data_IF_900220019147
#
_entry.id   IF_900220019147
#
_cell.length_a   1.000
_cell.length_b   1.000
_cell.length_c   1.000
_cell.angle_alpha   90.00
_cell.angle_beta   90.00
_cell.angle_gamma   90.00
#
_symmetry.space_group_name_H-M   'P 1'
#
loop_
_entity.id
_entity.type
_entity.pdbx_description
1 polymer ?
#
# COMPACT_ATOMS: atom_id res chain seq x y z
N UNK A 1 27.75 9.73 -2.95
CA UNK A 1 26.58 9.06 -2.69
C UNK A 1 26.37 8.86 -4.30
N UNK A 2 26.55 7.51 -4.57
CA UNK A 2 26.10 7.16 -5.93
C UNK A 2 24.47 7.18 -6.22
N UNK A 3 24.23 8.61 -7.21
CA UNK A 3 22.70 8.69 -7.62
C UNK A 3 22.27 7.40 -7.91
N UNK A 4 21.29 7.18 -7.66
CA UNK A 4 20.43 5.59 -8.91
C UNK A 4 19.65 6.90 -9.61
N UNK A 5 19.70 6.24 -11.35
CA UNK A 5 19.37 6.74 -12.26
C UNK A 5 17.89 6.81 -12.37
N UNK A 6 16.78 7.50 -12.70
CA UNK A 6 15.65 7.19 -12.57
C UNK A 6 15.44 5.83 -13.86
N UNK A 7 15.60 5.43 -14.30
CA UNK A 7 15.44 3.75 -15.45
C UNK A 7 16.06 3.03 -14.42
N UNK A 8 17.23 3.04 -13.94
CA UNK A 8 17.40 2.37 -12.70
C UNK A 8 16.33 1.86 -11.76
N UNK A 9 15.68 2.55 -10.90
CA UNK A 9 14.54 2.83 -10.32
C UNK A 9 13.25 2.39 -11.05
N UNK A 10 12.88 2.94 -12.09
CA UNK A 10 11.14 2.33 -12.84
C UNK A 10 12.25 0.38 -13.38
N UNK A 11 13.36 0.55 -13.83
CA UNK A 11 13.88 -1.49 -14.02
C UNK A 11 13.34 -1.95 -13.02
N UNK A 12 14.17 -1.47 -11.73
CA UNK A 12 14.15 -2.31 -10.45
C UNK A 12 12.32 -2.54 -9.53
N UNK A 13 11.66 -1.13 -10.14
CA UNK A 13 10.14 -1.95 -9.85
C UNK A 13 9.58 -2.85 -10.57
N UNK A 14 9.77 -2.80 -12.10
CA UNK A 14 9.21 -3.97 -12.81
C UNK A 14 9.86 -5.38 -12.18
N UNK A 15 11.13 -5.33 -11.90
CA UNK A 15 11.61 -6.78 -11.83
C UNK A 15 11.06 -7.03 -9.93
N UNK A 16 10.77 -5.91 -9.08
CA UNK A 16 9.95 -6.61 -7.92
C UNK A 16 8.68 -6.91 -8.57
N UNK A 17 7.78 -6.06 -9.55
CA UNK A 17 6.71 -6.69 -10.33
C UNK A 17 6.50 -8.37 -9.95
N UNK A 18 7.57 -8.64 -10.86
CA UNK A 18 8.18 -9.98 -11.31
C UNK A 18 8.04 -11.01 -10.15
N UNK A 19 8.99 -10.55 -9.54
CA UNK A 19 9.08 -11.10 -8.20
C UNK A 19 7.90 -11.33 -7.44
N UNK A 20 7.02 -10.17 -7.51
CA UNK A 20 6.12 -10.79 -6.69
C UNK A 20 4.98 -11.51 -7.33
N UNK A 21 4.72 -11.85 -8.57
CA UNK A 21 4.15 -12.93 -9.21
C UNK A 21 4.91 -14.03 -9.85
N UNK A 22 6.44 -14.24 -8.99
CA UNK A 22 7.21 -15.68 -9.21
C UNK A 22 7.48 -16.06 -7.54
N UNK A 23 6.56 -16.27 -6.99
CA UNK A 23 6.71 -16.74 -5.46
C UNK A 23 7.04 -18.21 -5.85
N UNK A 24 8.08 -18.93 -5.08
CA UNK A 24 8.14 -20.35 -4.54
C UNK A 24 6.64 -21.05 -3.56
N UNK A 25 5.91 -21.48 -3.76
CA UNK A 25 4.70 -21.71 -3.02
C UNK A 25 5.26 -22.44 -1.86
N UNK A 26 6.13 -23.10 -1.14
CA UNK A 26 6.84 -23.26 -0.05
C UNK A 26 7.60 -22.77 0.44
N UNK A 27 8.23 -21.16 -0.03
CA UNK A 27 8.68 -19.89 0.87
C UNK A 27 7.25 -18.90 0.79
N UNK A 28 6.53 -18.91 0.03
CA UNK A 28 5.19 -18.14 -0.10
C UNK A 28 4.80 -18.23 1.40
N UNK A 29 4.42 -19.85 1.50
CA UNK A 29 3.43 -20.63 2.91
C UNK A 29 4.38 -20.05 3.96
N UNK A 30 5.39 -20.46 3.99
CA UNK A 30 6.05 -19.76 5.40
C UNK A 30 6.75 -18.11 5.82
N UNK A 31 5.91 -17.40 4.34
CA UNK A 31 6.05 -15.87 5.21
C UNK A 31 4.67 -16.02 5.18
N UNK A 32 3.57 -16.31 4.31
CA UNK A 32 2.06 -16.52 5.09
C UNK A 32 2.01 -16.65 6.27
N UNK A 33 2.68 -18.06 6.60
CA UNK A 33 2.45 -18.34 8.49
C UNK A 33 2.92 -17.63 9.07
N UNK A 34 4.22 -16.66 8.91
CA UNK A 34 4.96 -15.76 9.79
C UNK A 34 4.48 -14.18 10.06
N UNK A 35 3.46 -13.81 8.39
CA UNK A 35 3.20 -12.69 8.96
C UNK A 35 1.86 -12.76 9.63
N UNK A 36 0.79 -14.04 9.30
CA UNK A 36 -0.17 -14.26 10.03
C UNK A 36 0.44 -14.41 11.67
N UNK A 37 1.11 -14.59 11.80
CA UNK A 37 1.41 -14.74 13.16
C UNK A 37 1.78 -13.39 14.23
N UNK A 38 2.00 -12.26 12.87
CA UNK A 38 1.90 -11.13 13.82
C UNK A 38 0.75 -10.34 13.69
N UNK A 39 -0.32 -10.36 12.79
CA UNK A 39 -1.26 -10.50 12.32
C UNK A 39 -2.50 -11.25 11.47
N UNK A 40 -3.25 -11.94 12.45
CA UNK A 40 -4.21 -12.86 12.26
C UNK A 40 -5.14 -12.45 10.79
N UNK A 41 -5.62 -11.04 10.65
CA UNK A 41 -6.23 -11.01 9.69
C UNK A 41 -5.53 -10.86 8.31
N UNK A 42 -3.95 -11.33 8.23
CA UNK A 42 -3.64 -11.80 7.05
C UNK A 42 -3.34 -13.03 6.61
N UNK A 43 -4.60 -13.23 6.28
CA UNK A 43 -4.80 -15.19 5.71
C UNK A 43 -3.67 -15.13 4.49
N UNK A 44 -3.37 -16.29 3.83
CA UNK A 44 -2.96 -16.38 2.75
C UNK A 44 -3.49 -16.22 1.68
N UNK A 45 -4.91 -16.24 1.02
CA UNK A 45 -5.40 -15.52 0.38
C UNK A 45 -5.51 -14.26 0.64
N UNK A 46 -5.73 -13.71 1.29
CA UNK A 46 -5.17 -11.67 1.62
C UNK A 46 -4.21 -11.36 1.22
N UNK A 47 -2.84 -12.10 1.92
CA UNK A 47 -1.29 -11.79 0.75
C UNK A 47 -1.47 -12.37 -0.50
N UNK A 48 -1.79 -13.19 -0.68
CA UNK A 48 -1.75 -13.93 -2.07
C UNK A 48 -2.72 -12.48 -2.84
N UNK A 49 -3.60 -12.19 -2.51
CA UNK A 49 -4.21 -10.81 -3.38
C UNK A 49 -3.47 -9.70 -3.71
N UNK A 50 -2.81 -9.39 -2.41
CA UNK A 50 -2.07 -8.21 -2.31
C UNK A 50 -0.56 -8.19 -3.23
N UNK A 51 -0.03 -9.57 -3.20
CA UNK A 51 1.23 -9.96 -4.17
C UNK A 51 0.37 -9.78 -5.39
N UNK A 52 -0.70 -10.50 -5.97
CA UNK A 52 -1.12 -10.46 -7.51
C UNK A 52 -1.29 -8.82 -7.48
N UNK A 53 -2.35 -8.35 -6.74
CA UNK A 53 -2.46 -6.82 -6.89
C UNK A 53 -0.81 -5.47 -7.59
N UNK A 54 0.24 -6.21 -6.51
CA UNK A 54 1.64 -5.94 -6.74
C UNK A 54 2.14 -5.92 -7.98
N UNK A 55 2.33 -7.18 -8.34
CA UNK A 55 2.80 -8.00 -9.29
C UNK A 55 1.93 -7.45 -10.77
N UNK A 56 0.62 -6.93 -10.87
CA UNK A 56 -0.03 -6.01 -11.70
C UNK A 56 0.50 -4.61 -12.29
N UNK A 57 0.36 -4.01 -10.43
CA UNK A 57 0.81 -2.73 -10.92
C UNK A 57 1.90 -2.25 -10.53
N UNK A 58 3.02 -2.92 -10.84
CA UNK A 58 4.60 -2.82 -11.15
C UNK A 58 4.89 -3.56 -12.84
N UNK A 59 4.10 -3.71 -13.53
CA UNK A 59 3.98 -3.81 -14.61
C UNK A 59 4.95 -2.48 -15.31
N UNK A 60 5.99 -2.44 -16.77
CA UNK A 60 6.48 -1.85 -17.47
C UNK A 60 5.34 -0.79 -17.58
N UNK A 61 4.52 -1.25 -18.24
CA UNK A 61 3.40 -0.16 -19.03
C UNK A 61 3.11 0.94 -17.37
N UNK A 62 2.58 0.11 -16.69
CA UNK A 62 1.82 1.15 -15.74
C UNK A 62 2.97 2.25 -14.93
N UNK A 63 4.04 1.09 -14.36
CA UNK A 63 4.83 2.18 -14.11
C UNK A 63 5.60 3.59 -14.94
N UNK A 64 5.91 3.00 -16.25
CA UNK A 64 6.19 4.07 -17.16
C UNK A 64 4.87 5.19 -17.25
N UNK A 65 3.52 4.84 -17.37
CA UNK A 65 2.23 5.75 -17.66
C UNK A 65 2.57 6.52 -16.14
N UNK A 66 2.34 5.77 -14.98
CA UNK A 66 3.40 6.45 -13.45
C UNK A 66 3.99 7.38 -13.49
N UNK A 67 5.13 7.29 -13.85
CA UNK A 67 6.19 8.31 -13.76
C UNK A 67 6.00 9.34 -14.75
N UNK A 68 5.28 9.34 -16.10
CA UNK A 68 5.22 10.15 -17.10
C UNK A 68 4.91 11.62 -16.64
N UNK A 69 4.42 11.81 -16.07
CA UNK A 69 3.48 13.44 -15.68
C UNK A 69 4.73 13.95 -15.04
N UNK A 70 5.60 13.50 -14.40
CA UNK A 70 6.55 14.00 -13.26
C UNK A 70 7.67 14.43 -13.52
N UNK A 71 8.67 15.55 -13.35
CA UNK A 71 9.58 15.67 -13.50
C UNK A 71 10.56 15.43 -12.25
N UNK A 72 11.24 14.42 -12.69
CA UNK A 72 11.80 14.41 -11.15
C UNK A 72 13.61 15.25 -11.04
N UNK A 73 13.33 15.63 -9.74
CA UNK A 73 14.38 16.29 -9.36
C UNK A 73 15.25 15.59 -8.07
N UNK A 74 16.32 14.87 -8.13
CA UNK A 74 16.67 14.05 -7.46
C UNK A 74 17.20 15.19 -6.39
N UNK A 75 16.79 15.39 -5.02
CA UNK A 75 16.86 16.59 -3.81
C UNK A 75 17.84 15.45 -2.66
N UNK A 76 18.30 13.78 -2.86
CA UNK A 76 18.51 13.37 -1.38
C UNK A 76 17.69 13.34 -0.19
N UNK A 77 16.29 13.93 -0.24
CA UNK A 77 15.82 14.34 0.85
C UNK A 77 15.20 12.92 1.83
N UNK A 78 15.60 13.04 2.91
CA UNK A 78 15.35 11.69 3.88
C UNK A 78 13.66 12.01 4.20
N UNK A 79 12.82 11.36 3.90
CA UNK A 79 11.17 11.51 4.00
C UNK A 79 11.02 10.16 5.10
N UNK A 80 10.22 11.01 5.76
CA UNK A 80 10.01 10.13 7.18
C UNK A 80 8.76 9.40 6.63
N UNK A 81 8.31 8.41 7.05
CA UNK A 81 7.20 7.30 6.84
C UNK A 81 6.90 6.65 8.06
N UNK A 82 5.78 6.87 8.68
CA UNK A 82 4.67 6.31 9.39
C UNK A 82 4.18 5.31 8.65
N UNK A 83 4.27 3.83 8.68
CA UNK A 83 2.96 3.32 7.81
C UNK A 83 1.85 2.88 8.63
N UNK A 84 0.93 2.15 7.63
CA UNK A 84 0.19 1.44 8.30
C UNK A 84 0.17 0.30 7.83
N UNK A 85 -0.46 -0.59 8.48
CA UNK A 85 -0.53 -2.03 8.29
C UNK A 85 -1.93 -2.95 8.52
N UNK A 86 -2.70 -2.15 8.70
CA UNK A 86 -4.20 -2.56 8.55
C UNK A 86 -4.86 -3.71 7.21
N UNK A 87 -4.06 -4.09 6.23
CA UNK A 87 -3.77 -4.51 5.31
C UNK A 87 -2.57 -4.99 4.76
N UNK A 88 -1.73 -5.94 4.09
CA UNK A 88 -0.78 -6.62 3.51
C UNK A 88 -0.34 -5.44 2.80
N UNK A 89 1.08 -4.83 3.06
CA UNK A 89 1.63 -4.59 2.18
C UNK A 89 1.12 -2.80 1.99
N UNK A 90 0.38 -2.03 2.62
CA UNK A 90 -0.90 -0.99 2.36
C UNK A 90 0.24 -0.15 2.06
N UNK A 91 1.50 0.12 3.04
CA UNK A 91 2.55 0.74 3.21
C UNK A 91 3.51 0.90 2.03
N UNK A 92 3.64 0.20 1.29
CA UNK A 92 4.42 0.46 0.32
C UNK A 92 4.42 0.67 -0.85
N UNK A 93 3.57 1.67 -1.04
CA UNK A 93 3.14 2.67 -2.16
C UNK A 93 3.53 4.06 -1.66
N UNK A 94 3.94 3.93 -0.43
CA UNK A 94 5.09 5.75 0.20
C UNK A 94 5.97 5.19 0.11
N UNK A 95 6.90 4.16 0.51
CA UNK A 95 8.19 3.65 -0.01
C UNK A 95 8.38 3.65 -1.52
N UNK A 96 7.52 2.97 -2.17
CA UNK A 96 7.87 3.38 -3.59
C UNK A 96 7.84 4.19 -4.18
N UNK A 97 7.37 5.09 -3.89
CA UNK A 97 7.17 6.77 -4.33
C UNK A 97 8.07 7.35 -3.82
N UNK A 98 8.58 7.16 -2.66
CA UNK A 98 9.63 8.26 -2.20
C UNK A 98 11.31 7.35 -2.87
N UNK A 99 10.85 6.55 -2.90
CA UNK A 99 12.46 5.84 -3.71
C UNK A 99 12.37 6.23 -5.09
N UNK A 100 11.30 6.36 -5.70
CA UNK A 100 11.23 6.56 -7.26
C UNK A 100 11.55 7.97 -7.82
N UNK A 101 11.13 9.15 -6.35
CA UNK A 101 11.30 10.20 -6.79
C UNK A 101 12.85 10.90 -6.37
N UNK A 102 13.26 9.65 -6.38
CA UNK A 102 14.99 10.16 -5.82
C UNK A 102 15.53 10.48 -4.44
N UNK A 103 14.44 9.88 -3.43
CA UNK A 103 14.76 10.86 -2.36
C UNK A 103 14.79 9.39 -1.06
N UNK A 104 15.30 9.79 0.33
CA UNK A 104 15.48 8.59 0.98
C UNK A 104 14.76 8.16 1.80
N UNK A 105 13.86 7.02 2.26
CA UNK A 105 12.31 6.25 2.59
C UNK A 105 13.22 6.30 4.48
N UNK A 106 12.84 6.57 5.46
CA UNK A 106 13.22 6.95 6.44
C UNK A 106 11.94 6.21 7.02
N UNK A 107 11.45 4.78 7.29
CA UNK A 107 10.66 3.96 7.49
C UNK A 107 10.34 3.60 8.95
N UNK A 108 9.58 3.87 9.75
CA UNK A 108 9.16 3.27 10.67
C UNK A 108 7.58 2.34 10.53
N UNK A 109 7.80 1.20 10.46
CA UNK A 109 7.06 -0.07 9.90
C UNK A 109 6.07 0.18 11.19
N UNK A 110 4.84 -0.30 10.41
CA UNK A 110 3.58 -0.85 11.26
C UNK A 110 3.96 -2.25 12.03
N UNK A 111 3.72 -2.17 13.34
CA UNK A 111 3.69 -3.54 13.82
C UNK A 111 2.68 -4.71 13.35
N UNK A 112 1.80 -4.11 12.56
CA UNK A 112 1.30 -5.22 11.85
C UNK A 112 1.39 -6.18 10.65
N UNK A 113 2.51 -5.21 10.04
CA UNK A 113 2.96 -5.67 8.79
C UNK A 113 4.38 -5.11 8.36
N UNK A 114 5.13 -5.36 9.62
CA UNK A 114 6.69 -5.16 9.49
C UNK A 114 6.89 -6.62 8.75
N UNK A 115 6.76 -7.77 9.03
CA UNK A 115 6.79 -9.17 8.10
C UNK A 115 7.28 -9.28 6.93
N UNK A 116 5.92 -8.41 6.06
CA UNK A 116 5.79 -8.48 5.06
C UNK A 116 6.48 -7.25 4.31
N UNK A 117 6.41 -6.35 4.65
CA UNK A 117 7.44 -5.21 4.14
C UNK A 117 8.70 -5.44 4.22
N UNK A 118 9.12 -5.68 5.10
CA UNK A 118 10.80 -6.10 5.32
C UNK A 118 11.09 -7.38 4.21
N UNK A 119 10.44 -8.61 3.84
CA UNK A 119 10.44 -8.92 2.86
C UNK A 119 10.76 -8.67 1.67
N UNK A 120 10.36 -7.59 1.17
CA UNK A 120 9.34 -7.24 0.00
C UNK A 120 10.60 -5.75 -0.18
N UNK A 121 10.64 -5.55 0.38
CA UNK A 121 11.73 -4.26 0.48
C UNK A 121 13.86 -4.98 0.76
N UNK A 122 13.47 -5.84 1.48
CA UNK A 122 14.88 -7.03 0.91
C UNK A 122 15.14 -7.53 -0.09
N UNK A 123 13.88 -7.87 -1.13
CA UNK A 123 13.55 -8.38 -2.68
C UNK A 123 14.27 -7.22 -3.64
N UNK A 124 13.17 -6.27 -2.90
CA UNK A 124 14.18 -4.93 -3.93
C UNK A 124 15.55 -4.53 -3.95
N UNK A 125 15.61 -4.72 -2.60
CA UNK A 125 17.87 -4.56 -2.49
C UNK A 125 18.49 -5.38 -3.29
N UNK A 126 17.97 -6.90 -3.26
CA UNK A 126 18.53 -7.78 -4.20
C UNK A 126 18.42 -8.10 -5.72
N UNK A 127 17.27 -7.58 -6.09
CA UNK A 127 17.23 -6.79 -7.03
C UNK A 127 17.64 -6.13 -7.59
N UNK A 128 18.01 -4.43 -7.14
CA UNK A 128 18.90 -3.44 -7.18
C UNK A 128 19.74 -2.98 -5.98
N UNK A 129 20.92 -3.19 -5.68
CA UNK A 129 21.57 -3.04 -4.64
C UNK A 129 21.73 -1.74 -4.04
N UNK A 130 21.62 -0.93 -4.96
CA UNK A 130 22.33 0.85 -4.86
C UNK A 130 20.93 1.08 -4.39
N UNK A 131 20.15 1.16 -4.73
CA UNK A 131 18.26 1.19 -3.46
C UNK A 131 18.63 0.63 -2.07
N UNK A 132 20.00 -0.16 -1.63
CA UNK A 132 20.11 0.34 0.20
C UNK A 132 20.26 1.49 0.39
N UNK A 133 20.65 2.62 -0.43
CA UNK A 133 21.14 3.95 0.05
C UNK A 133 19.91 4.85 0.14
N UNK A 134 18.74 4.67 -0.41
CA UNK A 134 17.47 5.23 -0.46
C UNK A 134 16.81 4.48 0.96
N UNK A 135 17.15 3.33 1.76
CA UNK A 135 15.85 2.92 2.66
C UNK A 135 17.03 3.10 3.87
N UNK A 136 16.62 3.79 4.95
CA UNK A 136 16.86 3.73 6.45
C UNK A 136 15.53 3.18 7.23
N UNK A 137 15.67 2.18 7.78
CA UNK A 137 15.06 1.76 9.12
C UNK A 137 15.16 2.71 9.75
N UNK A 138 13.99 2.90 10.84
CA UNK A 138 13.92 4.30 12.00
C UNK A 138 13.09 4.02 13.06
N UNK A 139 13.79 3.97 14.04
CA UNK A 139 12.82 4.08 15.17
C UNK A 139 11.82 5.55 15.24
N UNK A 140 12.31 6.54 15.29
CA UNK A 140 11.89 7.25 15.15
C UNK A 140 12.09 8.76 13.86
N UNK A 141 11.18 9.49 13.67
CA UNK A 141 11.79 10.21 12.54
C UNK A 141 12.08 11.83 13.10
N UNK A 142 13.02 12.11 13.82
CA UNK A 142 13.08 13.15 14.46
C UNK A 142 14.36 13.84 12.97
N UNK A 143 14.97 13.71 12.23
CA UNK A 143 16.00 13.74 11.21
C UNK A 143 15.24 13.57 9.36
N UNK A 144 13.95 13.72 9.86
CA UNK A 144 13.03 14.24 8.27
C UNK A 144 13.15 15.21 7.78
N UNK A 145 13.77 15.77 6.50
CA UNK A 145 12.99 16.50 6.08
C UNK A 145 11.58 17.12 5.45
N UNK A 146 11.02 15.91 5.27
CA UNK A 146 9.37 15.86 5.04
C UNK A 146 8.89 14.74 5.69
N UNK A 147 7.81 14.98 5.88
CA UNK A 147 6.73 13.33 6.46
C UNK A 147 5.61 12.99 5.99
N UNK A 148 5.41 11.59 5.67
CA UNK A 148 4.44 11.17 5.34
C UNK A 148 3.58 10.07 6.21
N UNK A 149 2.51 10.51 7.00
CA UNK A 149 1.87 9.52 7.70
C UNK A 149 0.57 8.98 7.90
N UNK A 150 0.82 7.95 7.75
CA UNK A 150 -0.95 7.12 7.23
C UNK A 150 -0.92 6.34 8.81
N UNK A 151 -2.48 6.53 9.07
CA UNK A 151 -2.81 6.53 10.58
C UNK A 151 -4.58 6.24 11.08
N UNK A 152 -4.73 6.01 11.84
CA UNK A 152 -6.51 6.49 12.48
C UNK A 152 -6.36 7.70 12.49
N UNK A 153 -7.45 8.30 12.65
CA UNK A 153 -7.96 9.99 12.99
C UNK A 153 -7.50 9.96 14.56
N UNK A 154 -7.58 9.26 15.04
CA UNK A 154 -6.93 9.60 16.48
C UNK A 154 -5.52 10.01 16.46
N UNK A 155 -4.68 8.88 15.94
CA UNK A 155 -3.12 9.04 15.35
C UNK A 155 -2.95 10.27 14.74
N UNK A 156 -3.75 10.67 13.55
CA UNK A 156 -3.74 11.62 12.78
C UNK A 156 -3.71 13.31 14.23
N UNK A 157 -4.28 13.45 14.76
CA UNK A 157 -4.18 14.02 15.72
C UNK A 157 -2.69 14.65 16.09
N UNK A 158 -1.76 13.75 16.51
CA UNK A 158 -0.87 13.48 16.55
C UNK A 158 0.22 13.60 16.08
N UNK A 159 -0.21 13.37 14.72
CA UNK A 159 0.99 13.43 13.89
C UNK A 159 0.86 14.89 13.65
N UNK A 160 -0.12 15.42 13.28
CA UNK A 160 -0.46 16.85 12.85
C UNK A 160 0.93 17.53 14.09
N UNK A 161 0.20 17.63 15.51
CA UNK A 161 0.99 18.08 16.52
C UNK A 161 2.52 18.06 16.40
N UNK A 162 3.08 16.67 16.17
CA UNK A 162 4.36 16.44 16.21
C UNK A 162 5.29 17.03 14.93
N UNK A 163 4.48 16.78 13.56
CA UNK A 163 5.13 17.26 12.31
C UNK A 163 4.59 18.21 11.73
N UNK A 164 3.63 19.15 12.78
CA UNK A 164 3.04 20.34 12.00
C UNK A 164 4.65 21.09 11.49
N UNK A 165 5.24 21.67 12.10
CA UNK A 165 6.60 22.28 11.33
C UNK A 165 7.31 21.69 10.28
N UNK A 166 7.01 20.84 10.18
CA UNK A 166 7.79 20.21 8.82
C UNK A 166 6.40 19.88 7.95
N UNK A 167 7.06 19.95 5.81
CA UNK A 167 6.34 19.65 5.16
C UNK A 167 5.45 18.09 5.51
N UNK A 168 4.68 18.02 5.29
CA UNK A 168 4.05 16.81 5.31
C UNK A 168 2.60 16.24 4.80
N UNK A 169 2.36 15.35 4.64
CA UNK A 169 0.70 14.37 3.89
C UNK A 169 0.49 13.65 5.25
N UNK A 170 -0.40 14.04 5.78
CA UNK A 170 -0.95 13.46 6.85
C UNK A 170 -2.54 12.35 6.29
N UNK A 171 -2.45 11.61 6.27
CA UNK A 171 -3.48 10.46 5.65
C UNK A 171 -4.55 9.77 7.03
N UNK A 172 -5.65 10.20 6.93
CA UNK A 172 -6.29 9.37 8.16
C UNK A 172 -7.81 9.16 7.29
N UNK A 173 -8.21 8.02 8.05
CA UNK A 173 -9.23 7.20 7.65
C UNK A 173 -10.65 8.29 6.74
N UNK A 174 -11.00 7.59 5.63
CA UNK A 174 -11.63 7.76 4.69
C UNK A 174 -12.89 6.40 4.67
N UNK A 175 -13.93 7.32 4.26
CA UNK A 175 -15.78 6.27 4.59
C UNK A 175 -15.23 5.97 2.71
N UNK A 176 -15.21 5.49 1.55
CA UNK A 176 -16.31 5.03 0.72
C UNK A 176 -17.58 4.39 0.81
N UNK A 177 -18.35 5.64 -0.50
CA UNK A 177 -19.73 5.38 -0.20
C UNK A 177 -20.43 4.59 -1.55
N UNK A 178 -20.84 3.66 -1.91
CA UNK A 178 -21.31 3.21 -2.82
C UNK A 178 -22.64 3.78 -2.98
N UNK A 179 -23.18 3.56 -4.33
CA UNK A 179 -24.02 4.35 -5.02
C UNK A 179 -25.07 3.79 -5.94
N UNK A 180 -26.24 2.59 -5.67
CA UNK A 180 -27.18 2.33 -6.05
C UNK A 180 -27.90 3.36 -6.71
N UNK A 181 -27.99 3.04 -7.95
CA UNK A 181 -29.61 3.81 -8.91
C UNK A 181 -30.45 2.90 -9.45
N UNK A 182 -30.31 1.98 -8.98
CA UNK A 182 -31.28 0.86 -9.65
C UNK A 182 -31.26 -0.07 -11.30
N UNK A 183 -30.42 0.26 -11.91
CA UNK A 183 -30.24 -0.49 -13.15
C UNK A 183 -28.99 -1.47 -12.98
N UNK A 184 -28.25 -2.11 -11.65
CA UNK A 184 -27.30 -2.39 -11.63
C UNK A 184 -27.63 -3.83 -11.90
N UNK A 185 -26.70 -4.64 -12.41
CA UNK A 185 -26.85 -5.81 -12.78
C UNK A 185 -26.53 -7.23 -11.52
N UNK A 186 -26.52 -8.32 -11.53
CA UNK A 186 -26.06 -9.09 -10.43
C UNK A 186 -24.23 -9.31 -10.45
N UNK A 187 -24.05 -9.28 -11.17
CA UNK A 187 -22.22 -9.17 -11.61
C UNK A 187 -22.01 -7.33 -10.73
N UNK A 188 -22.70 -6.31 -11.07
CA UNK A 188 -22.26 -5.59 -10.27
C UNK A 188 -22.73 -5.51 -8.84
N UNK A 189 -23.81 -6.02 -8.29
CA UNK A 189 -23.85 -6.55 -7.07
C UNK A 189 -22.76 -7.47 -6.42
N UNK A 190 -22.16 -8.10 -6.80
CA UNK A 190 -20.84 -9.19 -6.56
C UNK A 190 -19.90 -8.60 -6.32
N UNK A 191 -19.22 -7.50 -7.62
CA UNK A 191 -18.36 -6.48 -7.21
C UNK A 191 -18.49 -5.51 -6.15
N UNK A 192 -19.73 -4.73 -5.94
CA UNK A 192 -19.73 -4.26 -4.81
C UNK A 192 -19.86 -4.51 -3.17
N UNK A 193 -20.06 -6.26 -3.65
CA UNK A 193 -19.41 -7.38 -2.75
C UNK A 193 -17.85 -7.22 -2.06
N UNK A 194 -17.44 -7.45 -3.29
CA UNK A 194 -15.85 -7.47 -3.58
C UNK A 194 -14.90 -6.25 -2.62
N UNK A 195 -15.66 -5.23 -3.40
CA UNK A 195 -15.37 -3.46 -2.05
C UNK A 195 -16.04 -3.70 -1.16
N UNK A 196 -16.67 -3.86 -0.70
CA UNK A 196 -17.08 -4.24 0.82
C UNK A 196 -16.27 -5.01 1.58
N UNK A 197 -16.29 -6.17 1.10
CA UNK A 197 -15.61 -7.35 1.69
C UNK A 197 -13.90 -7.46 2.04
N UNK A 198 -13.61 -7.10 0.84
CA UNK A 198 -11.85 -7.47 0.48
C UNK A 198 -11.18 -6.73 1.71
N UNK A 199 -10.30 -8.16 2.42
CA UNK A 199 -9.82 -8.12 3.82
C UNK A 199 -10.86 -7.53 4.90
N UNK A 200 -11.26 -8.39 4.83
CA UNK A 200 -12.16 -7.84 5.67
C UNK A 200 -12.61 -6.99 6.52
N UNK A 201 -13.34 -5.86 5.32
CA UNK A 201 -13.62 -4.49 5.54
C UNK A 201 -12.46 -3.69 6.39
N UNK A 202 -11.30 -3.95 6.43
CA UNK A 202 -9.96 -3.09 6.85
C UNK A 202 -9.00 -1.73 6.04
N UNK A 203 -9.56 -2.01 4.74
CA UNK A 203 -8.88 -1.35 4.01
C UNK A 203 -9.61 0.46 3.90
N UNK A 204 -8.88 1.23 4.04
CA UNK A 204 -9.43 2.53 4.08
C UNK A 204 -9.99 2.95 2.41
N UNK A 205 -10.13 1.92 2.18
CA UNK A 205 -11.19 2.44 0.60
C UNK A 205 -12.41 1.37 0.69
N UNK A 206 -12.41 0.35 1.49
CA UNK A 206 -13.47 -0.56 1.00
C UNK A 206 -15.13 0.36 1.43
N UNK A 207 -15.90 -0.02 0.76
CA UNK A 207 -17.26 0.45 0.74
C UNK A 207 -17.87 0.04 2.35
N UNK A 208 -17.70 1.25 3.33
CA UNK A 208 -19.13 1.52 4.36
C UNK A 208 -20.32 1.50 4.54
N UNK A 209 -20.47 2.34 3.07
CA UNK A 209 -22.18 3.28 3.38
C UNK A 209 -22.35 2.44 1.94
N UNK A 210 -23.55 2.04 1.23
CA UNK A 210 -24.52 1.97 0.45
C UNK A 210 -25.47 3.06 0.39
N UNK A 211 -25.51 3.72 -0.21
CA UNK A 211 -27.37 4.41 -0.69
C UNK A 211 -27.94 3.79 -1.99
N UNK A 212 -28.87 3.49 -2.01
CA UNK A 212 -29.95 3.22 -3.23
C UNK A 212 -31.38 3.88 -2.69
N UNK A 213 -31.62 3.32 -4.32
CA UNK A 213 -33.04 4.07 -4.86
C UNK A 213 -34.46 3.70 -3.21
N UNK A 214 -35.41 4.71 -3.27
CA UNK A 214 -36.70 4.65 -2.25
C UNK A 214 -37.35 3.10 -3.12
N UNK A 215 -37.47 2.11 -2.90
CA UNK A 215 -38.41 1.38 -2.81
C UNK A 215 -37.40 0.34 -3.47
N UNK A 216 -36.32 -0.01 -3.69
CA UNK A 216 -35.47 -0.45 -3.77
C UNK A 216 -35.70 -1.84 -3.01
N UNK A 217 -35.60 -3.22 -3.40
CA UNK A 217 -35.75 -4.26 -2.58
C UNK A 217 -34.04 -5.03 -2.51
N UNK A 218 -33.87 -4.58 -1.25
CA UNK A 218 -32.97 -4.74 -0.70
C UNK A 218 -32.82 -6.53 -0.56
N UNK A 219 -33.95 -7.30 -0.54
CA UNK A 219 -32.89 -9.15 -0.48
C UNK A 219 -32.03 -8.99 -2.06
N UNK A 220 -32.11 -8.53 -3.38
CA UNK A 220 -31.72 -8.89 -4.69
C UNK A 220 -30.19 -8.32 -3.88
N UNK A 221 -30.05 -7.30 -3.38
CA UNK A 221 -28.72 -7.20 -3.16
C UNK A 221 -28.11 -8.07 -2.02
N UNK A 222 -28.55 -8.53 -0.99
CA UNK A 222 -28.38 -9.09 -0.07
C UNK A 222 -28.00 -10.80 -0.48
N UNK A 223 -29.29 -11.07 -1.25
CA UNK A 223 -28.68 -12.71 -2.04
C UNK A 223 -27.81 -12.45 -2.95
N UNK A 224 -27.13 -11.50 -3.77
CA UNK A 224 -25.71 -11.43 -3.98
C UNK A 224 -24.97 -11.62 -3.82
N UNK A 225 -24.68 -11.13 -2.26
CA UNK A 225 -23.34 -10.84 -1.57
C UNK A 225 -22.98 -11.97 -0.81
N UNK A 226 -23.45 -12.89 -0.90
CA UNK A 226 -23.36 -14.20 0.22
C UNK A 226 -21.98 -15.49 -0.99
#
# INVERSE_FOLDING_TARGET
MIELALEERVKAFVHLGKWFGSQNEAEFDALCQMAANQNNWFTKDSIRKSFQAWADSLSAEKINHWVQPYTFKSSGKKVGLVLAGNIPLVGLHDVLSVIISGNIACIKYSSQDTILMKTVLNALVNIEPKIKSQIQEVERLNDADAVIATGSDNSARYFKHYFGNHPHVIRQNRVSVGIINGEENIEDFQALGEDIFTYFSLGCRNVAKVFIPEGFELPKLIGSMD
#
